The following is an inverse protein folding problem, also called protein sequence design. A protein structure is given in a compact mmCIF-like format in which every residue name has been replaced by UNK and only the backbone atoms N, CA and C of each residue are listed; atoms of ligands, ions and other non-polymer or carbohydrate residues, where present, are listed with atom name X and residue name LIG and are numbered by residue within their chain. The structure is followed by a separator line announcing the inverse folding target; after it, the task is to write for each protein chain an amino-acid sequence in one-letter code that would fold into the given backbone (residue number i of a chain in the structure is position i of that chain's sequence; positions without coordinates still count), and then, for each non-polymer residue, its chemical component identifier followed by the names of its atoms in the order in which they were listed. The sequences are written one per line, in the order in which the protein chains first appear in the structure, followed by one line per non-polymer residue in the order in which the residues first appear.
data_IF_707182031058
#
_entry.id   IF_707182031058
#
_cell.length_a   1.000
_cell.length_b   1.000
_cell.length_c   1.000
_cell.angle_alpha   90.00
_cell.angle_beta   90.00
_cell.angle_gamma   90.00
#
_symmetry.space_group_name_H-M   'P 1'
#
loop_
_entity.id
_entity.type
_entity.pdbx_description
1 polymer ?
#
# COMPACT_ATOMS: atom_id res chain seq x y z
N UNK A 1 -4.16 -1.55 17.22
CA UNK A 1 -3.04 -0.71 17.10
C UNK A 1 -3.65 0.63 16.28
N UNK A 2 -2.40 1.63 16.68
CA UNK A 2 -2.54 3.03 16.39
C UNK A 2 -2.50 3.13 14.95
N UNK A 3 -3.52 3.76 14.24
CA UNK A 3 -3.61 3.89 12.52
C UNK A 3 -2.99 5.42 12.50
N UNK A 4 -2.43 6.10 13.15
CA UNK A 4 -2.05 7.03 12.87
C UNK A 4 -0.95 7.38 11.74
N UNK A 5 -1.15 8.76 11.18
CA UNK A 5 -0.53 8.24 9.81
C UNK A 5 0.96 8.17 9.54
N UNK A 6 1.40 8.60 11.00
CA UNK A 6 2.92 8.58 11.13
C UNK A 6 3.30 7.34 11.41
N UNK A 7 2.61 6.50 11.73
CA UNK A 7 2.95 4.91 12.10
C UNK A 7 2.56 3.57 10.89
N UNK A 8 1.71 4.05 10.43
CA UNK A 8 1.43 3.16 9.45
C UNK A 8 2.98 3.03 8.15
N UNK A 9 3.57 4.05 7.91
CA UNK A 9 5.00 4.09 7.36
C UNK A 9 6.11 3.46 7.52
N UNK A 10 6.57 4.00 8.88
CA UNK A 10 6.94 3.34 10.07
C UNK A 10 6.57 1.76 10.41
N UNK A 11 5.68 1.54 10.61
CA UNK A 11 5.00 -0.18 10.32
C UNK A 11 5.19 -0.74 9.08
N UNK A 12 5.11 -0.27 8.30
CA UNK A 12 5.59 -1.14 7.09
C UNK A 12 6.79 -1.27 7.21
N UNK A 13 7.81 -0.14 7.03
CA UNK A 13 9.36 -0.06 6.94
C UNK A 13 9.86 -1.23 8.01
N UNK A 14 9.68 -0.88 9.10
CA UNK A 14 10.31 -1.99 10.10
C UNK A 14 9.80 -3.63 10.18
N UNK A 15 8.16 -3.96 9.58
CA UNK A 15 8.38 -5.38 9.46
C UNK A 15 8.64 -5.72 8.52
N UNK A 16 9.38 -5.38 7.47
CA UNK A 16 9.81 -5.53 6.00
C UNK A 16 11.43 -5.15 6.51
N UNK A 17 12.34 -5.44 7.35
CA UNK A 17 13.53 -5.00 7.91
C UNK A 17 14.07 -4.10 7.40
N UNK A 18 13.60 -3.20 6.97
CA UNK A 18 14.24 -2.20 6.04
C UNK A 18 15.12 -0.52 7.07
N UNK A 19 16.18 0.02 6.71
CA UNK A 19 16.56 1.46 7.00
C UNK A 19 15.61 2.44 6.65
N UNK A 20 15.32 3.52 6.65
CA UNK A 20 15.11 4.68 6.46
C UNK A 20 15.50 5.42 4.56
N UNK A 21 17.18 4.84 4.96
CA UNK A 21 18.48 5.11 3.85
C UNK A 21 17.43 4.02 2.49
N UNK A 22 17.58 2.96 3.32
CA UNK A 22 17.48 1.67 1.84
C UNK A 22 16.29 2.17 1.71
N UNK A 23 14.95 2.32 2.49
CA UNK A 23 13.97 2.06 1.95
C UNK A 23 13.65 3.67 0.81
N UNK A 24 14.32 4.52 1.19
CA UNK A 24 14.74 5.99 0.26
C UNK A 24 15.07 5.30 -0.94
N UNK A 25 15.99 4.67 -0.55
CA UNK A 25 16.78 3.90 -1.99
C UNK A 25 15.54 3.85 -3.08
N UNK A 26 15.17 2.12 -2.24
CA UNK A 26 14.62 1.71 -3.36
C UNK A 26 13.03 2.86 -4.10
N UNK A 27 12.27 3.43 -3.14
CA UNK A 27 11.61 4.36 -3.72
C UNK A 27 11.92 5.54 -4.39
N UNK A 28 12.66 5.38 -4.56
CA UNK A 28 13.64 6.74 -5.83
C UNK A 28 13.32 8.26 -4.95
N UNK A 29 13.82 8.18 -3.46
CA UNK A 29 13.44 9.20 -2.77
C UNK A 29 14.45 9.34 -1.96
N UNK A 30 14.54 11.11 -1.41
CA UNK A 30 15.53 11.23 -0.15
C UNK A 30 15.45 10.34 0.99
N UNK A 31 16.17 9.93 1.82
CA UNK A 31 15.91 9.76 3.66
C UNK A 31 15.31 10.88 4.44
N UNK A 32 15.37 11.78 3.79
CA UNK A 32 15.00 13.09 4.73
C UNK A 32 13.18 12.80 4.40
N UNK A 33 12.83 12.52 2.98
CA UNK A 33 11.49 12.50 2.24
C UNK A 33 10.56 10.98 3.72
N UNK A 34 11.55 10.28 3.48
CA UNK A 34 11.30 9.03 4.30
C UNK A 34 10.53 8.94 6.07
N UNK A 35 11.75 10.21 6.50
CA UNK A 35 11.61 10.40 7.70
C UNK A 35 9.91 11.46 7.84
N UNK A 36 9.99 12.22 7.13
CA UNK A 36 8.89 13.13 6.62
C UNK A 36 7.54 12.34 7.41
N UNK A 37 7.80 11.51 5.85
CA UNK A 37 6.53 10.63 5.80
C UNK A 37 6.08 9.70 7.34
N UNK A 38 7.37 9.66 7.73
CA UNK A 38 7.17 8.55 9.58
C UNK A 38 6.79 9.23 10.56
N UNK A 39 7.35 10.81 10.76
CA UNK A 39 6.66 11.64 11.49
C UNK A 39 5.45 12.93 11.51
N UNK A 40 4.77 12.09 10.49
CA UNK A 40 3.49 12.64 9.67
C UNK A 40 3.74 14.45 9.28
N UNK A 41 4.72 14.88 8.95
CA UNK A 41 4.99 16.33 8.43
C UNK A 41 4.59 16.32 7.02
N UNK A 42 4.65 15.23 6.40
CA UNK A 42 4.49 15.14 5.12
C UNK A 42 3.37 13.72 4.43
N UNK A 43 2.06 13.85 3.75
CA UNK A 43 1.80 12.69 3.12
C UNK A 43 2.55 12.27 2.21
N UNK A 44 2.85 10.95 1.93
CA UNK A 44 3.55 10.63 0.33
C UNK A 44 1.83 10.71 -0.54
N UNK A 45 2.95 10.61 -1.91
CA UNK A 45 1.57 10.78 -2.97
C UNK A 45 1.11 9.01 -3.21
N UNK A 46 0.38 8.79 -3.62
CA UNK A 46 -0.57 7.47 -4.06
C UNK A 46 0.43 6.95 -4.64
N UNK A 47 1.12 7.43 -5.56
CA UNK A 47 2.32 6.41 -6.51
C UNK A 47 3.03 5.70 -5.67
N UNK A 48 3.40 7.07 -4.56
CA UNK A 48 4.90 6.27 -4.02
C UNK A 48 3.91 5.36 -2.79
N UNK A 49 3.09 5.55 -2.31
CA UNK A 49 2.39 4.42 -1.42
C UNK A 49 2.21 3.31 -1.90
N UNK A 50 1.70 3.02 -3.43
CA UNK A 50 1.91 1.79 -4.51
C UNK A 50 3.14 0.97 -4.23
N UNK A 51 4.37 1.67 -4.47
CA UNK A 51 5.81 1.60 -4.31
C UNK A 51 6.09 1.07 -2.85
N UNK A 52 5.49 1.91 -1.62
CA UNK A 52 6.04 1.43 -0.37
C UNK A 52 5.36 0.32 -0.33
N UNK A 53 4.02 -0.63 -0.97
CA UNK A 53 3.94 -1.36 -0.56
C UNK A 53 4.44 -2.98 -1.33
N UNK A 54 4.88 -2.28 -2.60
CA UNK A 54 5.62 -3.27 -3.20
C UNK A 54 6.97 -3.72 -2.48
N UNK A 55 7.76 -2.56 -2.19
CA UNK A 55 8.85 -3.14 -1.63
C UNK A 55 8.72 -3.35 -0.19
N UNK A 56 7.65 -2.96 0.58
CA UNK A 56 7.67 -4.00 1.72
C UNK A 56 6.83 -4.88 2.18
N UNK A 57 6.10 -5.36 0.86
CA UNK A 57 5.37 -6.69 0.69
C UNK A 57 3.93 -6.43 1.59
N UNK A 58 3.87 -4.94 2.07
CA UNK A 58 2.40 -4.79 2.95
C UNK A 58 1.33 -4.63 2.45
N UNK A 59 0.58 -5.41 1.80
CA UNK A 59 -0.28 -4.95 0.76
C UNK A 59 -1.38 -4.71 0.89
N UNK A 60 -1.88 -4.28 2.87
CA UNK A 60 -2.83 -2.95 3.41
C UNK A 60 -2.31 -1.87 3.17
N UNK A 61 -1.39 -1.65 3.22
CA UNK A 61 -0.70 -0.28 3.31
C UNK A 61 -1.67 1.12 2.30
N UNK A 62 -1.78 0.61 0.85
CA UNK A 62 -2.56 2.07 0.63
C UNK A 62 -4.04 1.59 1.08
N UNK A 63 -4.66 0.69 1.65
CA UNK A 63 -5.64 1.02 2.32
C UNK A 63 -5.64 1.97 3.70
N UNK A 64 -4.81 1.65 4.43
CA UNK A 64 -4.35 2.32 5.39
C UNK A 64 -3.68 3.82 5.04
N UNK A 65 -3.33 4.43 4.21
CA UNK A 65 -2.96 5.05 3.21
C UNK A 65 -4.66 5.89 3.02
N UNK A 66 -5.26 5.73 2.32
CA UNK A 66 -6.50 6.37 1.97
C UNK A 66 -7.49 6.74 3.12
N UNK A 67 -7.50 5.83 4.19
CA UNK A 67 -8.21 5.90 5.62
C UNK A 67 -7.58 7.07 6.51
N UNK A 68 -5.90 7.28 6.17
CA UNK A 68 -5.14 8.37 7.01
C UNK A 68 -5.70 9.43 6.66
N UNK A 69 -6.05 9.60 5.16
CA UNK A 69 -5.62 11.45 4.51
C UNK A 69 -7.22 11.69 4.38
N UNK A 70 -8.21 10.51 4.37
CA UNK A 70 -9.93 10.67 4.45
C UNK A 70 -10.61 10.64 5.21
N UNK A 71 -11.24 11.15 5.61
CA UNK A 71 -12.46 10.92 6.80
C UNK A 71 -13.44 10.04 5.65
N UNK A 72 -13.98 10.56 4.91
CA UNK A 72 -14.72 9.65 4.08
C UNK A 72 -13.84 8.07 3.68
N UNK A 73 -13.12 8.09 3.33
CA UNK A 73 -12.03 7.01 3.20
C UNK A 73 -12.01 6.36 4.37
N UNK A 74 -12.24 6.51 5.78
CA UNK A 74 -12.35 5.64 6.60
C UNK A 74 -13.44 5.45 7.40
N UNK A 75 -14.60 6.06 7.20
CA UNK A 75 -15.69 6.20 6.88
C UNK A 75 -16.04 4.61 6.35
N UNK A 76 -15.96 4.56 5.36
CA UNK A 76 -16.44 3.77 3.81
C UNK A 76 -15.60 2.27 3.88
N UNK A 77 -14.01 2.41 4.16
CA UNK A 77 -13.40 1.62 4.25
C UNK A 77 -12.87 0.78 5.42
N UNK A 78 -12.66 -0.87 5.30
CA UNK A 78 -12.44 -1.52 6.27
C UNK A 78 -11.35 -0.95 7.24
N UNK A 79 -11.17 -1.27 8.08
CA UNK A 79 -9.71 -1.24 9.08
C UNK A 79 -9.16 -2.83 8.97
N UNK A 80 -8.53 -3.11 8.59
CA UNK A 80 -7.91 -4.15 8.51
C UNK A 80 -6.25 -4.13 9.28
N UNK A 81 -6.28 -4.96 9.90
CA UNK A 81 -4.68 -5.03 10.96
C UNK A 81 -3.61 -5.24 10.62
N UNK A 82 -2.31 -4.54 11.33
CA UNK A 82 -1.37 -4.83 10.96
C UNK A 82 -0.87 -6.04 11.45
N UNK A 83 -1.42 -7.45 10.84
CA UNK A 83 -1.21 -8.38 11.34
C UNK A 83 -0.12 -9.53 9.89
N UNK A 84 0.00 -10.48 10.60
CA UNK A 84 0.26 -11.90 9.22
C UNK A 84 -1.23 -11.81 8.46
N UNK A 85 -1.60 -11.67 7.25
CA UNK A 85 -2.99 -12.15 6.84
C UNK A 85 -2.99 -13.29 6.80
N UNK A 86 -4.35 -14.06 7.14
CA UNK A 86 -4.82 -15.47 6.78
C UNK A 86 -4.70 -15.42 5.31
N UNK A 87 -4.22 -17.11 4.78
CA UNK A 87 -4.23 -17.43 3.79
C UNK A 87 -5.53 -16.71 2.77
N UNK A 88 -6.72 -16.94 3.52
CA UNK A 88 -7.99 -16.68 2.58
C UNK A 88 -7.97 -15.15 2.31
N UNK A 89 -7.85 -14.47 2.88
CA UNK A 89 -7.53 -12.70 2.83
C UNK A 89 -6.45 -12.48 1.98
N UNK A 90 -5.12 -13.10 1.83
CA UNK A 90 -3.98 -13.29 0.35
C UNK A 90 -4.29 -13.26 -0.66
N UNK A 91 -5.23 -14.49 -0.74
CA UNK A 91 -5.82 -15.24 -1.58
C UNK A 91 -7.26 -14.23 -2.66
N UNK A 92 -7.98 -13.74 -1.35
CA UNK A 92 -9.06 -12.20 -1.96
C UNK A 92 -8.50 -11.10 -2.39
N UNK A 93 -7.11 -10.51 -1.64
CA UNK A 93 -6.18 -10.24 -2.36
C UNK A 93 -5.86 -10.21 -3.64
N UNK A 94 -5.49 -11.64 -3.68
CA UNK A 94 -4.71 -12.00 -5.16
C UNK A 94 -5.72 -11.69 -6.19
N UNK A 95 -7.18 -12.48 -5.60
CA UNK A 95 -8.28 -12.78 -6.98
C UNK A 95 -8.55 -11.00 -6.81
N UNK A 96 -8.80 -10.25 -6.67
CA UNK A 96 -8.83 -8.75 -6.57
C UNK A 96 -8.07 -8.11 -8.02
N UNK A 97 -6.43 -8.61 -7.72
CA UNK A 97 -5.77 -8.08 -8.79
C UNK A 97 -5.71 -8.88 -9.88
N UNK A 98 -6.30 -10.29 -10.19
CA UNK A 98 -6.80 -11.06 -10.91
C UNK A 98 -7.43 -10.72 -11.70
N UNK A 99 -8.22 -9.93 -10.99
CA UNK A 99 -9.99 -9.71 -11.61
C UNK A 99 -9.65 -8.34 -12.62
N UNK A 100 -8.86 -7.45 -11.97
CA UNK A 100 -8.51 -6.44 -12.77
C UNK A 100 -7.92 -7.03 -14.36
N UNK A 101 -6.71 -7.89 -13.76
CA UNK A 101 -6.14 -8.06 -15.54
C UNK A 101 -7.03 -9.40 -16.23
N UNK A 102 -7.82 -10.07 -15.63
CA UNK A 102 -9.04 -10.64 -16.39
C UNK A 102 -9.82 -10.09 -17.26
N UNK A 103 -10.51 -8.86 -16.70
CA UNK A 103 -11.12 -7.65 -17.30
C UNK A 103 -10.15 -7.38 -18.60
N UNK A 104 -8.82 -6.58 -18.46
CA UNK A 104 -7.99 -6.46 -19.53
C UNK A 104 -7.84 -7.44 -20.41
N UNK A 105 -7.47 -8.42 -19.85
CA UNK A 105 -7.62 -9.69 -21.39
C UNK A 105 -8.98 -10.03 -21.49
N UNK A 106 -10.23 -9.90 -21.29
CA UNK A 106 -11.01 -9.94 -21.91
C UNK A 106 -11.77 -8.90 -22.73
N UNK A 107 -11.07 -7.81 -22.47
CA UNK A 107 -11.30 -6.57 -23.72
C UNK A 107 -10.05 -6.78 -24.72
N UNK A 108 -9.08 -7.01 -24.00
CA UNK A 108 -8.13 -7.46 -25.74
C UNK A 108 -8.43 -8.44 -26.35
N UNK A 109 -8.93 -9.79 -25.79
CA UNK A 109 -9.59 -10.97 -26.27
C UNK A 109 -10.37 -10.33 -27.86
N UNK A 110 -11.63 -9.36 -26.69
CA UNK A 110 -13.06 -8.80 -27.27
C UNK A 110 -12.48 -8.41 -28.68
N UNK A 111 -10.97 -7.24 -28.33
CA UNK A 111 -10.40 -6.57 -29.50
C UNK A 111 -9.70 -7.25 -30.64
N UNK A 112 -9.37 -8.15 -30.15
CA UNK A 112 -8.41 -9.39 -31.53
C UNK A 112 -9.41 -9.92 -32.06
N UNK A 113 -10.68 -9.53 -32.29
CA UNK A 113 -11.76 -10.20 -33.37
C UNK A 113 -12.65 -10.93 -32.92
N UNK A 114 -12.66 -11.36 -31.75
CA UNK A 114 -13.54 -12.64 -31.23
C UNK A 114 -15.09 -12.68 -30.77
#
# INVERSE_FOLDING_TARGET
MDKDARNIYRNARQTAGLTQERWAELLGISPDSVRRYEAGAMLPSDETVLMMAETTGILVLPLWHLRAKSAIAEDMLPDVPDVPLPQAVLKLLTSVKAVSGSIDNLIQIASDGM
#
